data_IF_010522432897
#
_entry.id   IF_010522432897
#
_cell.length_a   1.000
_cell.length_b   1.000
_cell.length_c   1.000
_cell.angle_alpha   90.00
_cell.angle_beta   90.00
_cell.angle_gamma   90.00
#
_symmetry.space_group_name_H-M   'P 1'
#
loop_
_entity.id
_entity.type
_entity.pdbx_description
1 polymer ?
#
# COMPACT_ATOMS: atom_id res chain seq x y z
N UNK A 1 4.74 -21.16 -7.55
CA UNK A 1 4.55 -21.77 -5.66
C UNK A 1 3.01 -22.10 -5.63
N UNK A 2 2.68 -22.94 -5.33
CA UNK A 2 1.52 -23.76 -4.82
C UNK A 2 1.34 -22.81 -3.80
N UNK A 3 0.24 -21.97 -2.94
CA UNK A 3 -0.24 -21.52 -2.08
C UNK A 3 0.24 -19.75 -1.62
N UNK A 4 0.60 -18.57 -2.93
CA UNK A 4 0.54 -17.42 -3.16
C UNK A 4 -0.65 -17.30 -3.90
N UNK A 5 -1.75 -17.10 -3.18
CA UNK A 5 -3.12 -16.35 -4.01
C UNK A 5 -3.05 -14.89 -4.42
N UNK A 6 -3.17 -14.85 -5.53
CA UNK A 6 -2.83 -13.35 -6.61
C UNK A 6 -3.77 -12.49 -5.53
N UNK A 7 -4.55 -12.75 -4.24
CA UNK A 7 -4.99 -11.46 -3.88
C UNK A 7 -4.22 -11.24 -2.54
N UNK A 8 -2.93 -11.51 -2.45
CA UNK A 8 -1.81 -11.04 -1.70
C UNK A 8 -0.82 -10.62 -2.44
N UNK A 9 -0.81 -10.46 -3.64
CA UNK A 9 0.03 -9.94 -4.70
C UNK A 9 0.32 -8.32 -4.57
N UNK A 10 -1.12 -7.63 -4.37
CA UNK A 10 -0.58 -6.47 -4.16
C UNK A 10 0.45 -5.74 -3.25
N UNK A 11 -0.16 -6.78 -1.52
CA UNK A 11 0.83 -6.79 -0.71
C UNK A 11 2.25 -6.66 -0.96
N UNK A 12 2.39 -7.81 -1.41
CA UNK A 12 3.84 -8.31 -1.89
C UNK A 12 4.70 -6.95 -2.89
N UNK A 13 3.96 -6.48 -3.66
CA UNK A 13 3.89 -5.00 -4.39
C UNK A 13 4.55 -3.77 -3.36
N UNK A 14 3.66 -3.94 -2.68
CA UNK A 14 4.07 -2.83 -1.75
C UNK A 14 5.46 -3.16 -0.56
N UNK A 15 5.35 -4.31 -0.54
CA UNK A 15 6.64 -4.45 0.11
C UNK A 15 7.66 -4.25 -0.38
N UNK A 16 7.68 -4.83 -1.88
CA UNK A 16 8.81 -4.69 -2.98
C UNK A 16 8.72 -3.23 -3.40
N UNK A 17 8.55 -2.24 -3.10
CA UNK A 17 8.12 -1.08 -3.77
C UNK A 17 8.90 -0.26 -2.20
N UNK A 18 8.82 -0.93 -1.18
CA UNK A 18 9.59 -0.19 0.09
C UNK A 18 10.95 -0.38 0.15
N UNK A 19 11.25 -1.75 -0.49
CA UNK A 19 12.80 -2.40 0.21
C UNK A 19 13.61 -2.36 -1.21
N UNK A 20 13.06 -2.43 -2.24
CA UNK A 20 14.24 -2.21 -3.49
C UNK A 20 14.15 -0.76 -4.05
N UNK A 21 15.61 -0.57 -4.79
CA UNK A 21 15.83 0.76 -5.28
C UNK A 21 14.88 1.06 -6.35
N UNK A 22 14.42 0.13 -6.83
CA UNK A 22 13.55 -0.09 -8.06
C UNK A 22 13.51 -1.54 -8.70
N UNK A 23 11.96 -1.29 -8.96
CA UNK A 23 11.36 -2.41 -10.07
C UNK A 23 11.67 -2.02 -11.43
N UNK A 24 11.03 -3.94 -12.02
CA UNK A 24 11.06 -3.64 -13.51
C UNK A 24 9.73 -2.32 -13.53
N UNK A 25 10.10 -2.04 -14.82
CA UNK A 25 9.24 -0.88 -15.14
C UNK A 25 7.96 -1.36 -15.84
N UNK A 26 7.10 -2.80 -15.91
CA UNK A 26 6.37 -3.10 -16.08
C UNK A 26 5.65 -3.56 -14.71
N UNK A 27 6.23 -3.62 -13.53
CA UNK A 27 5.91 -4.11 -12.38
C UNK A 27 5.19 -2.87 -11.60
N UNK A 28 6.04 -1.40 -12.36
CA UNK A 28 4.98 -0.37 -11.66
C UNK A 28 3.77 0.30 -12.19
N UNK A 29 3.52 -0.08 -13.98
CA UNK A 29 2.27 0.34 -14.24
C UNK A 29 1.64 -1.10 -13.56
N UNK A 30 1.95 -2.31 -13.92
CA UNK A 30 0.90 -3.37 -13.44
C UNK A 30 0.18 -2.73 -11.84
N UNK A 31 0.94 -2.80 -10.70
CA UNK A 31 0.60 -2.29 -9.88
C UNK A 31 -0.13 -1.19 -9.71
N UNK A 32 0.38 -0.16 -10.33
CA UNK A 32 -0.35 1.54 -10.28
C UNK A 32 -1.84 0.86 -11.16
N UNK A 33 -2.12 0.07 -11.97
CA UNK A 33 -2.80 0.46 -12.48
C UNK A 33 -4.20 -0.84 -11.92
N UNK A 34 -3.90 -1.74 -11.16
CA UNK A 34 -4.25 -2.49 -10.04
C UNK A 34 -4.66 -1.69 -9.04
N UNK A 35 -4.03 -0.88 -8.60
CA UNK A 35 -4.58 -0.07 -7.55
C UNK A 35 -5.27 1.34 -7.49
N UNK A 36 -5.40 1.35 -8.67
CA UNK A 36 -6.78 2.54 -9.44
C UNK A 36 -7.50 1.53 -9.54
N UNK A 37 -8.03 0.40 -10.19
CA UNK A 37 -9.00 -0.43 -10.23
C UNK A 37 -9.30 -0.46 -8.83
N UNK A 38 -8.51 -0.76 -7.62
CA UNK A 38 -8.65 -0.78 -6.42
C UNK A 38 -9.77 0.13 -5.54
N UNK A 39 -9.58 1.09 -6.31
CA UNK A 39 -10.21 2.65 -6.17
C UNK A 39 -9.10 3.43 -5.17
N UNK A 40 -7.38 3.36 -4.95
CA UNK A 40 -6.91 3.86 -4.92
C UNK A 40 -5.89 4.83 -5.86
N UNK A 41 -6.31 5.67 -5.73
CA UNK A 41 -5.54 6.34 -6.62
C UNK A 41 -4.41 7.31 -6.65
N UNK A 42 -4.39 7.91 -5.05
CA UNK A 42 -3.52 8.45 -4.50
C UNK A 42 -1.77 7.33 -4.38
N UNK A 43 -2.59 6.21 -4.08
CA UNK A 43 -1.42 5.08 -4.26
C UNK A 43 -0.72 5.15 -5.36
N UNK A 44 -1.98 4.52 -6.15
CA UNK A 44 -1.60 4.49 -7.80
C UNK A 44 -0.44 5.66 -8.12
N UNK A 45 -0.72 7.12 -7.79
CA UNK A 45 0.37 8.25 -8.29
C UNK A 45 1.62 7.79 -7.60
N UNK A 46 1.32 7.48 -6.42
CA UNK A 46 3.08 7.67 -5.79
C UNK A 46 3.19 6.19 -6.50
N UNK A 47 3.17 5.13 -6.68
CA UNK A 47 3.63 3.57 -7.49
C UNK A 47 4.21 4.66 -8.81
N UNK A 48 3.56 5.26 -9.54
CA UNK A 48 3.87 5.78 -11.03
C UNK A 48 5.16 6.52 -11.01
N UNK A 49 4.76 7.24 -9.66
CA UNK A 49 5.86 8.90 -9.31
C UNK A 49 7.01 8.52 -9.04
N UNK A 50 7.15 6.88 -8.31
CA UNK A 50 8.27 6.04 -8.02
C UNK A 50 9.29 5.91 -9.09
N UNK A 51 8.46 4.98 -10.06
CA UNK A 51 9.11 4.43 -10.82
C UNK A 51 9.51 5.79 -12.15
N UNK A 52 8.77 5.99 -12.07
CA UNK A 52 9.30 7.57 -13.00
C UNK A 52 11.25 8.37 -12.37
N UNK A 53 11.16 9.06 -11.06
CA UNK A 53 11.87 9.15 -10.27
C UNK A 53 12.99 7.80 -10.02
N UNK A 54 12.92 6.86 -10.47
CA UNK A 54 13.65 5.55 -10.44
C UNK A 54 14.23 5.80 -12.06
N UNK A 55 13.64 6.48 -12.73
CA UNK A 55 14.11 6.38 -13.88
C UNK A 55 13.83 5.12 -15.84
N UNK A 56 13.19 4.46 -14.59
CA UNK A 56 12.77 3.13 -15.30
C UNK A 56 11.31 3.64 -16.48
N UNK A 57 10.71 4.21 -15.98
CA UNK A 57 9.54 4.91 -16.70
C UNK A 57 9.45 6.27 -17.48
N UNK A 58 9.02 6.80 -18.38
CA UNK A 58 8.93 7.50 -18.59
C UNK A 58 9.73 7.89 -20.38
N UNK A 59 10.39 6.52 -19.66
CA UNK A 59 11.52 6.67 -21.06
C UNK A 59 11.24 5.48 -22.18
N UNK A 60 12.17 5.33 -23.38
CA UNK A 60 11.90 4.13 -24.34
C UNK A 60 10.37 3.78 -24.92
N UNK A 61 10.12 3.06 -25.58
CA UNK A 61 8.88 2.61 -26.68
C UNK A 61 7.65 3.06 -25.76
N UNK A 62 7.37 2.88 -24.48
CA UNK A 62 6.61 3.07 -23.43
C UNK A 62 6.29 4.49 -22.91
N UNK A 63 7.14 5.32 -22.83
CA UNK A 63 6.61 6.57 -22.55
C UNK A 63 6.17 7.32 -22.50
N UNK A 64 5.02 7.12 -23.38
CA UNK A 64 3.80 7.58 -23.79
C UNK A 64 2.85 7.18 -22.85
N UNK A 65 2.49 6.21 -22.89
CA UNK A 65 1.72 5.22 -22.41
C UNK A 65 1.99 5.44 -20.43
N UNK A 66 3.65 5.54 -20.06
CA UNK A 66 3.34 6.41 -18.66
C UNK A 66 3.37 7.43 -18.35
N UNK A 67 3.21 8.36 -19.16
CA UNK A 67 3.07 9.60 -18.94
C UNK A 67 1.27 9.62 -18.85
N UNK A 68 0.64 8.65 -19.97
CA UNK A 68 -1.09 9.17 -19.59
C UNK A 68 -1.26 8.48 -18.13
N UNK A 69 -1.01 7.48 -17.75
CA UNK A 69 -0.98 6.28 -16.88
C UNK A 69 -0.63 7.24 -15.57
N UNK A 70 0.41 8.35 -15.73
CA UNK A 70 0.64 9.29 -14.39
C UNK A 70 -0.44 10.32 -14.52
N UNK A 71 -0.39 10.69 -15.95
CA UNK A 71 -1.53 11.88 -15.87
C UNK A 71 -3.24 11.38 -15.34
N UNK A 72 -3.65 10.38 -15.40
CA UNK A 72 -4.87 9.91 -15.02
C UNK A 72 -4.93 9.92 -13.52
N UNK A 73 -3.76 8.86 -13.08
CA UNK A 73 -3.23 9.22 -11.48
C UNK A 73 -3.42 9.73 -11.00
N UNK A 74 -2.76 10.81 -11.48
CA UNK A 74 -2.91 12.33 -10.78
C UNK A 74 -4.40 12.92 -10.97
N UNK A 75 -4.55 13.20 -12.21
CA UNK A 75 -6.10 13.43 -12.07
C UNK A 75 -7.06 12.77 -11.22
N UNK A 76 -7.12 11.49 -10.65
CA UNK A 76 -8.19 10.84 -10.28
C UNK A 76 -7.56 10.96 -8.29
N UNK A 77 -6.30 11.08 -7.98
CA UNK A 77 -6.11 11.64 -6.89
C UNK A 77 -6.57 12.70 -6.15
N UNK A 78 -5.92 14.07 -7.38
CA UNK A 78 -6.74 15.20 -7.21
C UNK A 78 -8.71 15.34 -7.00
N UNK A 79 -9.33 14.48 -7.57
CA UNK A 79 -10.44 14.69 -7.29
C UNK A 79 -11.22 13.59 -6.24
N UNK A 80 -10.43 12.16 -5.83
CA UNK A 80 -10.82 11.55 -5.04
C UNK A 80 -10.41 12.48 -3.64
N UNK A 81 -9.06 12.99 -3.07
CA UNK A 81 -8.91 14.21 -2.36
C UNK A 81 -9.82 15.12 -1.72
N UNK A 82 -10.92 15.51 -2.70
CA UNK A 82 -11.97 16.46 -2.98
C UNK A 82 -12.86 16.20 -1.89
N UNK A 83 -13.27 14.52 -2.66
CA UNK A 83 -14.85 13.60 -2.39
C UNK A 83 -14.51 12.83 -0.99
N UNK A 84 -13.40 12.39 -0.71
CA UNK A 84 -13.17 11.26 0.32
C UNK A 84 -13.48 11.42 1.80
N UNK A 85 -13.82 12.97 2.24
CA UNK A 85 -13.99 13.18 3.41
C UNK A 85 -15.28 12.79 3.43
N UNK A 86 -16.81 13.41 2.42
CA UNK A 86 -17.96 13.44 2.36
C UNK A 86 -18.29 11.34 2.11
N UNK A 87 -17.49 10.60 1.96
CA UNK A 87 -17.52 9.45 1.94
C UNK A 87 -17.18 8.95 3.03
N UNK A 88 -16.72 9.44 4.42
CA UNK A 88 -16.57 8.93 5.43
C UNK A 88 -17.82 8.16 6.47
N UNK A 89 -18.69 8.51 6.30
CA UNK A 89 -20.46 8.43 6.67
C UNK A 89 -20.70 7.04 5.99
N UNK A 90 -20.63 6.67 4.73
CA UNK A 90 -20.62 5.67 3.99
C UNK A 90 -19.28 4.62 4.38
N UNK A 91 -18.43 4.77 4.51
CA UNK A 91 -17.39 4.09 4.68
C UNK A 91 -17.43 3.28 6.03
N UNK A 92 -18.47 4.35 7.34
CA UNK A 92 -18.40 4.05 8.70
C UNK A 92 -19.50 2.42 8.62
N UNK A 93 -20.22 2.57 8.07
CA UNK A 93 -21.13 1.32 7.65
C UNK A 93 -20.85 -0.11 7.93
N UNK A 94 -19.56 -0.07 7.57
CA UNK A 94 -18.61 -1.40 7.76
C UNK A 94 -17.43 -1.47 8.48
N UNK A 95 -16.94 -2.64 8.67
CA UNK A 95 -15.07 -2.71 8.79
C UNK A 95 -14.61 -2.95 7.76
N UNK A 96 -14.90 -3.55 6.89
CA UNK A 96 -14.27 -3.35 5.63
C UNK A 96 -13.87 -1.79 4.66
N UNK A 97 -14.94 -0.96 4.66
CA UNK A 97 -15.15 0.35 4.44
C UNK A 97 -14.44 1.47 5.48
N UNK A 98 -14.43 0.79 6.44
CA UNK A 98 -13.38 1.66 7.33
C UNK A 98 -11.96 1.31 7.43
N UNK A 99 -11.78 0.38 6.79
CA UNK A 99 -10.36 -0.05 6.29
C UNK A 99 -9.69 0.58 5.61
N UNK A 100 -10.68 0.46 4.15
CA UNK A 100 -10.64 0.91 2.84
C UNK A 100 -10.14 2.45 2.78
N UNK A 101 -11.00 2.99 3.46
CA UNK A 101 -11.09 4.77 4.01
C UNK A 101 -9.72 4.79 4.64
N UNK A 102 -9.46 4.48 5.88
CA UNK A 102 -8.38 4.61 6.70
C UNK A 102 -6.81 4.69 5.68
N UNK A 103 -7.20 3.12 4.77
CA UNK A 103 -5.35 2.98 3.59
C UNK A 103 -5.57 4.42 2.37
N UNK A 104 -6.92 5.20 2.39
CA UNK A 104 -7.20 6.16 1.10
C UNK A 104 -6.07 7.15 1.91
N UNK A 105 -6.59 6.99 3.37
CA UNK A 105 -5.94 8.41 4.12
C UNK A 105 -4.54 8.16 4.44
N UNK A 106 -4.05 6.98 4.77
CA UNK A 106 -2.44 6.56 4.94
C UNK A 106 -1.80 6.90 3.22
N UNK A 107 -2.36 6.46 2.28
CA UNK A 107 -1.46 6.73 1.22
C UNK A 107 -1.78 7.96 0.79
N UNK A 108 -2.49 9.08 1.31
CA UNK A 108 -2.20 10.40 0.96
C UNK A 108 -1.53 11.22 2.47
N UNK A 109 -0.79 10.20 2.76
CA UNK A 109 -0.14 11.09 3.96
C UNK A 109 -0.52 11.11 5.10
N UNK A 110 -2.11 11.52 5.38
CA UNK A 110 -2.86 11.40 6.88
C UNK A 110 -2.90 10.34 7.78
N UNK A 111 -1.55 10.17 8.10
CA UNK A 111 -1.39 8.98 8.71
C UNK A 111 -2.10 8.50 9.98
N UNK A 112 -2.22 9.77 11.02
CA UNK A 112 -3.10 9.64 11.99
C UNK A 112 -4.37 9.20 11.82
N UNK A 113 -5.43 10.09 10.72
CA UNK A 113 -6.49 9.77 10.59
C UNK A 113 -6.67 8.63 9.85
N UNK A 114 -5.88 8.10 8.96
CA UNK A 114 -5.70 6.39 8.24
C UNK A 114 -5.81 6.02 9.25
N UNK A 115 -4.53 5.49 10.53
CA UNK A 115 -4.42 4.57 11.38
C UNK A 115 -5.64 4.60 11.94
N UNK A 116 -6.11 5.70 12.57
CA UNK A 116 -7.52 5.87 13.55
C UNK A 116 -8.58 4.87 12.58
N UNK A 117 -9.12 5.05 11.51
CA UNK A 117 -10.19 4.47 10.52
C UNK A 117 -9.73 2.87 10.48
N UNK A 118 -8.36 2.65 10.32
CA UNK A 118 -8.02 1.25 9.70
C UNK A 118 -7.84 0.55 11.20
N UNK A 119 -7.99 0.91 12.69
CA UNK A 119 -7.92 0.37 14.01
C UNK A 119 -10.03 0.45 14.06
N UNK A 120 -10.65 1.57 13.77
CA UNK A 120 -12.02 1.19 14.31
C UNK A 120 -12.42 0.37 13.25
N UNK A 121 -11.63 0.32 12.00
CA UNK A 121 -12.46 -1.09 10.93
C UNK A 121 -11.90 -2.24 11.33
N UNK A 122 -10.83 -2.89 11.93
CA UNK A 122 -10.42 -3.84 12.38
C UNK A 122 -11.59 -4.35 13.89
N UNK A 123 -11.70 -3.17 15.01
CA UNK A 123 -12.84 -3.23 16.24
C UNK A 123 -13.70 -3.56 16.24
N UNK A 124 -14.60 -2.75 14.80
CA UNK A 124 -15.93 -3.11 14.11
C UNK A 124 -16.09 -4.69 13.65
N UNK A 125 -14.58 -5.19 13.44
CA UNK A 125 -15.39 -6.85 12.60
C UNK A 125 -16.00 -6.54 10.93
N UNK A 126 -16.46 -8.31 11.29
CA UNK A 126 -16.71 -8.26 9.77
C UNK A 126 -15.87 -8.44 8.43
N UNK A 127 -14.67 -8.34 8.47
CA UNK A 127 -13.99 -8.33 8.09
C UNK A 127 -13.46 -9.57 6.93
N UNK A 128 -13.34 -9.59 5.90
CA UNK A 128 -13.52 -11.25 5.43
C UNK A 128 -11.79 -11.74 5.70
N UNK A 129 -10.93 -10.89 5.74
CA UNK A 129 -9.40 -11.09 6.21
C UNK A 129 -9.20 -10.03 7.27
N UNK A 130 -9.33 -10.02 8.71
CA UNK A 130 -9.02 -9.11 9.46
C UNK A 130 -7.40 -9.72 9.77
N UNK A 131 -6.69 -10.25 9.37
CA UNK A 131 -5.21 -10.53 9.23
C UNK A 131 -4.36 -9.62 7.91
N UNK A 132 -5.44 -9.15 6.82
CA UNK A 132 -4.76 -8.14 5.98
C UNK A 132 -5.23 -6.72 5.91
N UNK A 133 -6.34 -6.73 7.03
CA UNK A 133 -6.50 -5.04 7.43
C UNK A 133 -5.31 -5.01 8.62
N UNK A 134 -4.59 -6.05 9.47
CA UNK A 134 -3.53 -5.97 10.43
C UNK A 134 -2.28 -5.43 9.62
N UNK A 135 -1.93 -6.56 8.69
CA UNK A 135 -1.02 -5.80 7.50
C UNK A 135 -1.02 -4.86 6.87
N UNK A 136 -2.25 -3.90 6.62
CA UNK A 136 -2.50 -2.45 5.86
C UNK A 136 -2.47 -1.71 7.31
N UNK A 137 -2.63 -1.86 8.77
CA UNK A 137 -2.34 -1.28 9.97
C UNK A 137 -0.70 -1.54 10.13
N UNK A 138 -0.05 -2.34 9.94
CA UNK A 138 1.41 -2.56 10.00
C UNK A 138 1.96 -1.19 9.50
N UNK A 139 1.46 -1.37 8.01
CA UNK A 139 2.49 -0.99 7.00
C UNK A 139 2.13 1.05 7.22
N UNK A 140 0.77 0.93 7.93
CA UNK A 140 0.27 2.62 7.78
C UNK A 140 1.51 2.65 9.26
N UNK A 141 1.53 2.34 10.33
CA UNK A 141 2.38 2.36 10.95
C UNK A 141 4.01 2.48 10.07
N UNK A 142 4.27 1.97 9.51
CA UNK A 142 5.61 1.81 9.66
C UNK A 142 5.77 3.13 8.10
N UNK A 143 5.11 3.63 7.63
CA UNK A 143 4.73 4.83 6.36
C UNK A 143 4.62 5.99 7.69
N UNK A 144 4.11 5.98 8.83
CA UNK A 144 4.30 6.84 9.70
C UNK A 144 5.30 7.00 10.14
N UNK A 145 6.10 6.67 10.71
CA UNK A 145 7.29 6.52 11.29
C UNK A 145 7.20 5.79 12.46
N UNK A 146 6.17 5.30 13.02
CA UNK A 146 5.92 4.30 14.13
C UNK A 146 6.09 2.75 14.58
N UNK A 147 7.58 2.93 14.31
CA UNK A 147 8.05 1.60 14.04
C UNK A 147 8.06 0.67 15.08
N UNK A 148 8.07 0.73 16.27
CA UNK A 148 7.80 -0.12 17.15
C UNK A 148 6.23 -0.85 17.16
N UNK A 149 5.46 0.11 17.15
CA UNK A 149 3.82 -0.40 16.49
C UNK A 149 3.75 -0.94 15.40
N UNK A 150 4.49 -0.70 14.00
CA UNK A 150 4.14 -1.51 13.04
C UNK A 150 4.97 -2.77 13.47
N UNK A 151 6.07 -3.18 14.08
CA UNK A 151 6.55 -4.35 14.77
C UNK A 151 6.04 -5.26 15.57
N UNK A 152 4.92 -4.70 16.39
CA UNK A 152 4.08 -5.17 17.12
C UNK A 152 2.96 -5.82 16.02
N UNK A 153 2.51 -5.07 15.47
CA UNK A 153 0.65 -5.33 14.50
C UNK A 153 1.68 -6.30 13.28
N UNK A 154 2.77 -6.45 12.79
CA UNK A 154 3.42 -7.62 12.04
C UNK A 154 3.55 -8.96 13.01
N UNK A 155 3.72 -8.97 13.89
CA UNK A 155 3.93 -10.08 14.78
C UNK A 155 2.84 -10.74 15.31
N UNK A 156 1.78 -10.13 15.07
CA UNK A 156 0.16 -10.28 15.81
C UNK A 156 -0.39 -11.53 14.05
N UNK A 157 0.41 -10.90 13.06
CA UNK A 157 -0.18 -11.90 11.92
C UNK A 157 0.33 -13.07 11.64
N UNK A 158 -0.62 -14.38 12.05
CA UNK A 158 0.21 -15.72 11.38
C UNK A 158 -1.04 -16.45 10.67
N UNK A 159 -1.54 -15.65 9.73
CA UNK A 159 -2.40 -16.35 8.62
C UNK A 159 -1.17 -16.89 8.07
N UNK A 160 -1.47 -18.42 7.16
CA UNK A 160 -0.91 -19.06 5.65
C UNK A 160 -1.19 -17.98 5.03
N UNK A 161 -0.82 -18.55 3.58
CA UNK A 161 -1.55 -17.90 2.55
C UNK A 161 -0.21 -16.92 1.73
N UNK A 162 0.55 -16.47 2.29
CA UNK A 162 1.97 -15.85 2.45
C UNK A 162 1.72 -14.25 2.80
N UNK A 163 0.37 -14.00 4.16
CA UNK A 163 0.07 -13.00 4.52
C UNK A 163 1.52 -12.53 5.75
N UNK A 164 1.61 -13.90 6.35
CA UNK A 164 2.83 -14.18 7.60
C UNK A 164 3.93 -13.71 7.32
N UNK A 165 4.58 -14.42 6.00
CA UNK A 165 5.84 -14.41 5.30
C UNK A 165 5.79 -12.33 5.01
N UNK A 166 4.65 -12.23 4.34
CA UNK A 166 4.61 -10.62 3.52
C UNK A 166 5.23 -9.63 5.43
N UNK A 167 4.07 -10.03 6.66
CA UNK A 167 4.74 -9.56 7.82
C UNK A 167 6.02 -9.97 7.93
N UNK A 168 6.91 -10.75 8.01
CA UNK A 168 7.96 -11.15 8.46
C UNK A 168 9.09 -10.41 7.56
N UNK A 169 8.94 -10.10 6.35
CA UNK A 169 9.46 -9.68 5.75
C UNK A 169 9.73 -7.99 6.20
N UNK A 170 8.09 -7.41 5.90
CA UNK A 170 7.78 -6.01 6.57
C UNK A 170 8.75 -5.57 7.77
N UNK A 171 8.73 -6.81 8.97
CA UNK A 171 9.75 -6.64 10.46
C UNK A 171 11.15 -6.91 10.04
N UNK A 172 11.65 -7.86 9.05
CA UNK A 172 13.28 -7.51 8.57
C UNK A 172 13.50 -6.23 7.70
N UNK A 173 12.59 -5.74 6.80
CA UNK A 173 12.75 -4.46 6.26
C UNK A 173 12.99 -3.06 7.48
N UNK A 174 12.17 -2.82 8.59
CA UNK A 174 12.42 -2.20 9.66
C UNK A 174 13.28 -2.01 10.29
N UNK A 175 13.62 -3.25 10.19
CA UNK A 175 15.35 -3.97 11.80
C UNK A 175 16.21 -3.38 11.02
N UNK A 176 16.20 -3.69 9.10
CA UNK A 176 17.39 -3.57 8.23
C UNK A 176 16.71 -2.66 7.54
N UNK A 177 16.62 -1.46 7.38
CA UNK A 177 16.30 -0.61 6.28
C UNK A 177 17.55 -0.74 4.96
N UNK A 178 17.05 -0.86 3.92
CA UNK A 178 17.96 -0.86 2.70
C UNK A 178 18.94 -0.42 2.58
N UNK A 179 19.22 0.95 3.67
CA UNK A 179 20.55 1.80 3.32
C UNK A 179 21.52 0.98 4.01
N UNK A 180 21.62 -0.25 4.48
CA UNK A 180 22.60 -0.59 5.39
C UNK A 180 23.02 -2.02 4.84
N UNK A 181 23.09 -2.39 3.75
CA UNK A 181 24.15 -3.53 2.98
C UNK A 181 25.15 -2.34 2.15
N UNK A 182 26.25 -2.47 3.25
CA UNK A 182 27.40 -1.87 3.38
C UNK A 182 27.88 -3.14 2.08
N UNK A 183 28.72 -2.27 1.07
CA UNK A 183 29.60 -2.82 0.29
C UNK A 183 30.69 -4.38 0.90
N UNK A 184 30.71 -5.42 0.69
CA UNK A 184 31.43 -6.10 0.31
C UNK A 184 31.95 -6.26 -0.95
#
# INVERSE_FOLDING_TARGET
>A
KPGFSDTNLLDVLRLELASVKQMPPETYVEMAEQVLRDGFPTEAKKVVDAGFAAGVLGTGSGAAQHRQLRDRANKQAADDAKTIAAGETNAAKSGTGLVNLGWAYVTMDQFDKGIGFIQQGIAKGGLKSPDEARLRLGMAYARAGQKDKALATFQEIKAGGGLSDTAKYWILLLNHPTGNVAAK
#
